data_IF_238297888296
#
_entry.id   IF_238297888296
#
_cell.length_a   1.000
_cell.length_b   1.000
_cell.length_c   1.000
_cell.angle_alpha   90.00
_cell.angle_beta   90.00
_cell.angle_gamma   90.00
#
_symmetry.space_group_name_H-M   'P 1'
#
loop_
_entity.id
_entity.type
_entity.pdbx_description
1 polymer ?
#
# COMPACT_ATOMS: atom_id res chain seq x y z
N UNK A 1 4.97 -13.72 3.81
CA UNK A 1 3.91 -14.50 3.05
C UNK A 1 4.21 -15.41 3.66
N UNK A 2 2.58 -16.35 3.90
CA UNK A 2 2.72 -17.65 4.63
C UNK A 2 3.09 -18.88 3.50
N UNK A 3 2.53 -19.86 4.16
CA UNK A 3 2.72 -21.45 3.64
C UNK A 3 1.45 -21.86 3.02
N UNK A 4 2.39 -21.92 1.34
CA UNK A 4 1.26 -21.66 0.04
C UNK A 4 0.97 -23.16 0.19
N UNK A 5 1.41 -24.07 0.41
CA UNK A 5 1.17 -25.56 0.24
C UNK A 5 -0.74 -25.89 0.90
N UNK A 6 -1.23 -24.70 1.82
CA UNK A 6 -2.44 -24.75 2.28
C UNK A 6 -3.49 -25.09 1.51
N UNK A 7 -4.73 -25.96 1.31
CA UNK A 7 -5.73 -26.27 0.56
C UNK A 7 -6.21 -24.89 0.82
N UNK A 8 -6.07 -24.68 -0.58
CA UNK A 8 -6.88 -23.45 -1.46
C UNK A 8 -8.47 -23.06 -1.31
N UNK A 9 -9.12 -24.11 -2.12
CA UNK A 9 -10.35 -24.01 -1.50
C UNK A 9 -11.05 -24.12 -0.06
N UNK A 10 -10.46 -25.27 0.71
CA UNK A 10 -10.67 -25.29 2.18
C UNK A 10 -10.17 -23.56 3.26
N UNK A 11 -9.29 -23.02 2.43
CA UNK A 11 -9.14 -21.71 2.93
C UNK A 11 -10.00 -20.65 2.62
N UNK A 12 -10.57 -20.86 1.23
CA UNK A 12 -11.46 -19.56 1.11
C UNK A 12 -12.87 -19.95 1.98
N UNK A 13 -13.30 -21.26 2.01
CA UNK A 13 -14.20 -21.86 2.18
C UNK A 13 -14.08 -21.25 4.18
N UNK A 14 -13.25 -21.54 4.68
CA UNK A 14 -13.11 -21.06 6.06
C UNK A 14 -13.26 -19.65 6.36
N UNK A 15 -12.76 -18.75 5.46
CA UNK A 15 -13.01 -17.11 5.35
C UNK A 15 -14.34 -16.78 4.71
N UNK A 16 -14.80 -17.51 4.25
CA UNK A 16 -16.36 -16.97 4.47
C UNK A 16 -17.07 -17.17 5.18
N UNK A 17 -16.97 -18.66 5.69
CA UNK A 17 -18.36 -18.96 6.95
C UNK A 17 -17.44 -18.53 8.48
N UNK A 18 -15.91 -17.86 8.42
CA UNK A 18 -15.95 -18.06 9.53
C UNK A 18 -15.21 -15.77 9.42
N UNK A 19 -15.33 -15.49 8.38
CA UNK A 19 -14.60 -14.00 8.53
C UNK A 19 -13.00 -13.91 8.56
N UNK A 20 -12.37 -13.14 8.34
CA UNK A 20 -10.68 -12.94 8.34
C UNK A 20 -10.41 -13.07 10.24
N UNK A 21 -9.24 -12.87 10.77
CA UNK A 21 -8.98 -13.20 12.10
C UNK A 21 -9.16 -11.78 12.40
N UNK A 22 -9.43 -11.48 13.57
CA UNK A 22 -9.83 -10.42 14.61
C UNK A 22 -8.98 -9.17 14.25
N UNK A 23 -7.45 -9.83 13.96
CA UNK A 23 -6.31 -8.60 13.79
C UNK A 23 -5.48 -8.87 12.61
N UNK A 24 -6.71 -8.98 11.05
CA UNK A 24 -6.03 -8.83 9.92
C UNK A 24 -5.37 -7.82 9.88
N UNK A 25 -6.09 -6.62 10.04
CA UNK A 25 -5.71 -5.47 9.97
C UNK A 25 -3.87 -5.28 10.18
N UNK A 26 -3.58 -5.86 11.65
CA UNK A 26 -2.45 -5.77 11.65
C UNK A 26 -1.46 -6.38 10.66
N UNK A 27 -1.74 -7.25 9.73
CA UNK A 27 -0.66 -8.28 9.16
C UNK A 27 -1.10 -8.77 8.12
N UNK A 28 -2.47 -7.89 7.36
CA UNK A 28 -2.95 -7.82 5.66
C UNK A 28 -3.22 -6.80 5.17
N UNK A 29 -3.13 -6.96 3.67
CA UNK A 29 -3.43 -5.10 3.43
C UNK A 29 -5.47 -4.90 3.19
N UNK A 30 -5.93 -6.17 3.21
CA UNK A 30 -6.85 -6.63 3.13
C UNK A 30 -7.74 -7.44 4.11
N UNK A 31 -9.05 -7.94 4.19
CA UNK A 31 -9.69 -8.61 5.36
C UNK A 31 -9.21 -10.57 4.51
N UNK A 32 -9.52 -10.19 2.95
CA UNK A 32 -9.50 -11.14 1.88
C UNK A 32 -7.88 -11.40 1.23
N UNK A 33 -6.85 -10.71 1.66
CA UNK A 33 -5.64 -11.38 1.82
C UNK A 33 -5.01 -12.13 2.95
N UNK A 34 -5.80 -11.93 4.29
CA UNK A 34 -5.75 -13.14 5.22
C UNK A 34 -6.29 -14.51 4.89
N UNK A 35 -6.94 -14.80 3.88
CA UNK A 35 -7.74 -16.10 2.91
C UNK A 35 -6.89 -16.97 3.14
N UNK A 36 -5.85 -16.47 2.42
CA UNK A 36 -4.66 -17.54 1.81
C UNK A 36 -3.57 -16.97 1.80
N UNK A 37 -2.25 -17.40 1.81
CA UNK A 37 -0.97 -16.92 1.13
C UNK A 37 -1.23 -16.78 -0.02
N UNK A 38 -1.34 -17.06 -1.12
CA UNK A 38 -1.68 -16.62 -2.66
C UNK A 38 -2.81 -15.10 -2.66
N UNK A 39 -3.83 -15.02 -1.89
CA UNK A 39 -4.21 -13.80 -1.79
C UNK A 39 -3.57 -12.75 -1.36
N UNK A 40 -2.53 -13.16 0.01
CA UNK A 40 -2.04 -12.16 0.74
C UNK A 40 -0.55 -11.80 -0.18
N UNK A 41 -0.30 -12.53 -1.12
CA UNK A 41 0.55 -12.42 -2.77
C UNK A 41 -0.16 -11.39 -3.22
N UNK A 42 -1.12 -11.61 -4.14
CA UNK A 42 -2.15 -11.15 -4.88
C UNK A 42 -2.91 -9.53 -4.30
N UNK A 43 -3.33 -9.51 -3.46
CA UNK A 43 -3.96 -8.35 -3.20
C UNK A 43 -2.81 -7.74 -2.62
N UNK A 44 -1.53 -7.58 -2.03
CA UNK A 44 -0.40 -7.21 -1.85
C UNK A 44 0.34 -6.79 -2.77
N UNK A 45 0.25 -7.33 -4.29
CA UNK A 45 0.96 -6.38 -5.17
C UNK A 45 -0.18 -5.56 -6.28
N UNK A 46 -1.67 -6.00 -6.27
CA UNK A 46 -2.65 -5.16 -6.53
C UNK A 46 -2.72 -4.44 -5.79
N UNK A 47 -2.26 -3.60 -4.68
CA UNK A 47 -2.46 -2.82 -3.75
C UNK A 47 -0.86 -1.70 -4.15
N UNK A 48 0.46 -2.30 -4.71
CA UNK A 48 1.93 -1.22 -4.53
C UNK A 48 1.53 -0.89 -6.08
N UNK A 49 0.45 -1.48 -7.23
CA UNK A 49 0.20 -1.24 -8.33
C UNK A 49 -0.66 0.03 -7.91
N UNK A 50 -1.81 0.02 -7.22
CA UNK A 50 -2.54 0.77 -7.21
C UNK A 50 -1.57 2.05 -6.50
N UNK A 51 -1.06 2.22 -6.05
CA UNK A 51 -0.29 2.84 -5.02
C UNK A 51 0.76 4.10 -6.00
N UNK A 52 1.62 3.24 -6.83
CA UNK A 52 2.15 3.54 -8.31
C UNK A 52 1.24 4.18 -8.96
N UNK A 53 0.27 3.59 -9.56
CA UNK A 53 -0.67 4.38 -10.71
C UNK A 53 -1.10 6.31 -9.87
N UNK A 54 -1.58 5.55 -8.63
CA UNK A 54 -2.25 7.14 -8.26
C UNK A 54 -0.81 8.25 -8.04
N UNK A 55 0.13 7.50 -7.11
CA UNK A 55 1.63 8.28 -7.33
C UNK A 55 1.68 9.19 -8.74
N UNK A 56 1.57 8.43 -10.03
CA UNK A 56 2.10 8.67 -11.45
C UNK A 56 0.56 9.15 -11.86
N UNK A 57 -0.29 9.70 -11.62
CA UNK A 57 -1.21 10.38 -11.84
C UNK A 57 -1.13 11.76 -10.67
N UNK A 58 -1.02 11.77 -9.76
CA UNK A 58 -0.71 12.80 -8.92
C UNK A 58 0.89 13.73 -9.58
N UNK A 59 1.69 13.06 -9.86
CA UNK A 59 3.00 13.39 -10.86
C UNK A 59 2.11 14.32 -11.99
N UNK A 60 1.45 13.82 -12.77
CA UNK A 60 1.48 13.77 -14.42
C UNK A 60 0.44 15.61 -13.81
N UNK A 61 -0.14 15.21 -12.76
CA UNK A 61 -0.59 17.09 -12.90
C UNK A 61 0.15 17.34 -11.79
N UNK A 62 1.01 17.71 -11.75
CA UNK A 62 1.96 18.20 -10.68
C UNK A 62 1.31 18.56 -9.51
N UNK A 63 1.08 17.81 -9.13
CA UNK A 63 0.96 17.65 -7.00
C UNK A 63 1.91 17.94 -6.70
N UNK A 64 1.81 18.87 -6.00
CA UNK A 64 3.30 19.35 -4.58
C UNK A 64 2.51 19.39 -3.50
N UNK A 65 2.89 18.67 -2.13
CA UNK A 65 2.51 18.72 -1.09
C UNK A 65 3.39 19.05 -0.26
N UNK A 66 2.83 19.86 1.15
CA UNK A 66 3.56 20.31 2.28
C UNK A 66 4.08 18.91 2.77
N UNK A 67 5.11 18.96 3.49
CA UNK A 67 5.29 17.53 3.83
C UNK A 67 4.64 17.62 5.21
N UNK A 68 4.26 16.45 5.69
CA UNK A 68 3.87 15.82 7.16
C UNK A 68 4.73 16.54 7.79
N UNK A 69 4.53 17.11 8.92
CA UNK A 69 5.66 16.77 9.79
C UNK A 69 5.94 15.28 10.64
N UNK A 70 7.41 14.80 10.76
CA UNK A 70 7.39 13.65 11.26
C UNK A 70 9.03 13.65 11.13
N UNK A 71 9.34 12.49 12.14
CA UNK A 71 10.42 12.10 12.60
C UNK A 71 11.55 11.61 11.68
N UNK A 72 12.02 12.98 10.81
CA UNK A 72 13.44 12.63 10.10
C UNK A 72 13.94 13.74 8.98
N UNK A 73 14.79 14.88 9.39
CA UNK A 73 15.75 15.29 8.63
C UNK A 73 15.69 16.19 7.74
N UNK A 74 16.39 17.33 7.88
CA UNK A 74 16.41 18.64 6.86
C UNK A 74 16.13 18.40 5.88
N UNK A 75 15.12 18.32 4.96
CA UNK A 75 14.23 18.15 3.81
C UNK A 75 13.44 19.56 3.15
N UNK A 76 13.77 20.33 1.94
CA UNK A 76 12.62 21.50 1.73
C UNK A 76 10.83 20.75 2.26
N UNK A 77 10.52 21.79 2.40
CA UNK A 77 9.40 22.26 3.35
C UNK A 77 8.40 21.20 1.97
N UNK A 78 8.14 21.48 0.61
CA UNK A 78 8.00 20.69 -0.19
C UNK A 78 8.17 19.74 -0.91
N UNK A 79 7.27 18.57 -0.87
CA UNK A 79 7.78 16.89 -1.40
C UNK A 79 6.53 17.31 -2.90
N UNK A 80 7.75 17.05 -4.21
CA UNK A 80 7.12 17.46 -5.07
C UNK A 80 7.17 15.64 -5.37
N UNK A 81 5.39 15.29 -5.49
CA UNK A 81 5.15 13.73 -6.21
C UNK A 81 6.00 13.22 -7.19
N UNK A 82 6.59 12.21 -7.23
CA UNK A 82 7.37 11.64 -7.95
C UNK A 82 8.00 10.24 -8.21
N UNK A 83 7.91 8.93 -8.99
CA UNK A 83 7.79 7.96 -9.36
C UNK A 83 9.61 8.16 -8.55
N UNK A 84 9.85 6.98 -7.69
CA UNK A 84 11.17 6.87 -6.64
C UNK A 84 11.10 5.58 -7.20
N UNK A 85 12.37 5.11 -7.00
CA UNK A 85 13.14 3.71 -6.93
C UNK A 85 13.85 3.39 -5.48
N UNK A 86 13.42 4.60 -4.69
CA UNK A 86 13.80 4.18 -3.52
C UNK A 86 12.62 4.00 -2.75
N UNK A 87 12.28 2.86 -2.00
CA UNK A 87 11.04 2.22 -1.59
C UNK A 87 10.52 3.16 -0.34
N UNK A 88 11.32 4.19 0.66
CA UNK A 88 11.20 4.79 1.83
C UNK A 88 10.54 5.91 1.39
N UNK A 89 11.15 6.55 0.14
CA UNK A 89 10.52 7.58 -0.21
C UNK A 89 9.52 7.61 -1.50
N UNK A 90 9.30 6.72 -1.53
CA UNK A 90 7.86 6.28 -2.14
C UNK A 90 6.85 5.98 -1.10
N UNK A 91 7.89 5.36 -0.17
CA UNK A 91 5.92 5.19 0.90
C UNK A 91 5.46 6.89 1.63
N UNK A 92 7.02 7.39 1.49
CA UNK A 92 6.69 9.18 2.26
C UNK A 92 5.57 9.86 1.01
N UNK A 93 6.56 9.65 0.25
CA UNK A 93 5.00 10.05 -1.02
C UNK A 93 3.27 9.84 -0.97
N UNK A 94 3.45 8.10 -0.69
CA UNK A 94 1.95 7.68 -0.73
C UNK A 94 1.22 7.95 0.52
N UNK A 95 2.53 8.41 1.63
CA UNK A 95 0.85 8.90 3.05
C UNK A 95 0.96 9.99 3.39
N UNK A 96 1.32 11.11 2.24
CA UNK A 96 1.25 12.51 2.00
C UNK A 96 -0.08 12.69 1.06
N UNK A 97 0.17 11.72 0.16
CA UNK A 97 -1.33 11.56 -1.06
C UNK A 97 -2.22 11.08 -0.37
N UNK A 98 -2.61 9.61 0.60
CA UNK A 98 -3.40 9.23 0.91
C UNK A 98 -4.19 10.32 1.60
N UNK A 99 -3.48 11.11 2.70
CA UNK A 99 -3.92 11.92 3.79
C UNK A 99 -4.31 13.20 2.93
N UNK A 100 -4.29 13.57 1.64
CA UNK A 100 -4.68 14.59 1.07
C UNK A 100 -5.63 13.68 0.13
N UNK A 101 -5.73 12.96 -0.37
CA UNK A 101 -7.23 12.18 -0.53
C UNK A 101 -8.12 11.74 0.35
N UNK A 102 -7.91 11.79 1.44
CA UNK A 102 -8.98 11.34 2.60
C UNK A 102 -9.12 12.92 3.17
N UNK A 103 -9.01 14.37 3.11
CA UNK A 103 -9.40 14.98 3.25
C UNK A 103 -9.84 15.46 2.48
N UNK A 104 -9.59 15.73 1.09
CA UNK A 104 -10.75 16.45 -0.14
C UNK A 104 -11.74 15.51 0.10
N UNK A 105 -11.94 13.76 -0.25
CA UNK A 105 -13.23 13.35 -0.01
C UNK A 105 -14.17 13.92 1.34
N UNK A 106 -13.58 13.80 2.66
CA UNK A 106 -14.15 14.33 3.73
C UNK A 106 -14.63 15.52 3.54
N UNK A 107 -14.04 16.51 3.05
CA UNK A 107 -14.04 18.08 2.51
C UNK A 107 -15.67 17.75 1.30
N UNK A 108 -15.53 16.91 0.90
CA UNK A 108 -17.42 16.80 0.11
C UNK A 108 -17.60 16.63 0.77
N UNK A 109 -17.77 15.63 1.94
CA UNK A 109 -18.66 14.71 2.80
C UNK A 109 -18.56 13.24 2.23
N UNK A 110 -17.79 12.81 1.71
CA UNK A 110 -17.63 11.49 1.46
C UNK A 110 -16.62 10.95 2.41
N UNK A 111 -16.91 9.04 2.70
CA UNK A 111 -15.64 8.69 3.07
C UNK A 111 -14.31 8.70 2.66
N UNK A 112 -13.53 8.69 3.59
CA UNK A 112 -11.88 8.18 2.87
C UNK A 112 -11.46 7.09 2.16
N UNK A 113 -11.19 7.86 0.96
CA UNK A 113 -10.61 7.08 -0.12
C UNK A 113 -9.74 6.52 -0.36
N UNK A 114 -8.95 6.21 1.17
CA UNK A 114 -8.26 5.05 1.25
C UNK A 114 -8.59 4.92 2.96
N UNK A 115 -8.85 3.99 3.49
CA UNK A 115 -9.62 3.35 4.66
C UNK A 115 -8.46 2.24 5.20
N UNK A 116 -7.32 2.45 4.50
CA UNK A 116 -6.06 1.33 4.69
C UNK A 116 -5.29 1.88 5.55
N UNK A 117 -4.91 0.84 6.41
CA UNK A 117 -3.80 0.71 7.37
C UNK A 117 -2.55 0.47 7.14
N UNK A 118 -1.57 0.98 6.55
CA UNK A 118 0.28 0.26 6.51
C UNK A 118 1.08 -0.17 7.54
N UNK A 119 0.50 -1.15 8.50
CA UNK A 119 1.65 -1.06 9.59
C UNK A 119 3.04 -1.92 8.91
N UNK A 120 3.71 -1.81 10.12
CA UNK A 120 5.30 -2.83 9.69
C UNK A 120 5.39 -3.72 8.90
N UNK A 121 4.55 -5.12 9.28
CA UNK A 121 4.43 -6.15 8.18
C UNK A 121 3.64 -6.30 6.72
N UNK A 122 2.78 -5.04 6.54
CA UNK A 122 2.41 -5.02 5.39
C UNK A 122 3.11 -4.08 4.48
N UNK A 123 3.89 -3.08 5.13
CA UNK A 123 4.67 -2.34 4.82
C UNK A 123 6.26 -3.34 3.89
N UNK A 124 6.48 -4.58 4.99
CA UNK A 124 7.88 -5.31 4.27
C UNK A 124 7.48 -5.93 3.45
N UNK A 125 6.14 -6.43 3.68
CA UNK A 125 5.57 -7.37 2.13
C UNK A 125 5.26 -6.45 0.36
N UNK A 126 4.97 -4.69 0.98
CA UNK A 126 5.13 -3.47 -0.34
C UNK A 126 6.46 -3.47 -0.55
N UNK A 127 7.91 -3.68 0.47
CA UNK A 127 8.68 -3.62 0.59
C UNK A 127 9.36 -4.87 -1.05
N UNK A 128 8.79 -6.08 -0.32
CA UNK A 128 8.97 -6.99 -0.95
C UNK A 128 8.92 -7.16 -2.67
N UNK A 129 7.89 -6.91 -2.83
CA UNK A 129 6.72 -6.37 -3.75
C UNK A 129 7.59 -5.76 -5.01
N UNK A 130 8.17 -4.72 -4.54
CA UNK A 130 8.83 -3.12 -4.91
C UNK A 130 10.46 -4.08 -5.36
N UNK A 131 11.00 -4.41 -4.12
CA UNK A 131 12.39 -4.82 -4.64
C UNK A 131 12.22 -6.18 -6.24
N UNK A 132 11.73 -6.95 -5.91
CA UNK A 132 11.45 -7.67 -7.09
C UNK A 132 11.09 -6.82 -8.63
N UNK A 133 9.52 -6.17 -8.40
CA UNK A 133 9.55 -5.69 -10.05
C UNK A 133 10.96 -4.56 -9.96
N UNK A 134 11.51 -3.79 -9.11
CA UNK A 134 13.18 -2.84 -9.47
C UNK A 134 14.33 -4.19 -9.82
N UNK A 135 14.40 -4.90 -9.31
CA UNK A 135 15.36 -6.07 -9.88
C UNK A 135 15.18 -6.32 -11.36
N UNK A 136 13.88 -6.65 -12.26
CA UNK A 136 13.58 -6.56 -13.34
C UNK A 136 13.71 -5.31 -14.32
N UNK A 137 13.65 -3.99 -13.93
CA UNK A 137 14.33 -2.65 -14.14
C UNK A 137 15.58 -2.83 -14.96
N UNK A 138 16.82 -3.26 -13.80
CA UNK A 138 17.86 -3.54 -14.16
C UNK A 138 18.36 -3.87 -15.07
N UNK A 139 17.63 -5.38 -15.48
CA UNK A 139 17.86 -6.57 -16.44
C UNK A 139 17.68 -6.14 -17.24
N UNK A 140 16.50 -5.14 -18.13
CA UNK A 140 16.64 -4.52 -19.32
C UNK A 140 17.58 -3.62 -19.74
#
# INVERSE_FOLDING_TARGET
FGDERADYANALKRHYEQGPPADWSDHFVSAYASAHPWEDWAETWAHYIHMLDTLETAEDFGVRLRRIPGDHAPQPDMLTIRRSEDFSALMDQWFSLSVLSNALNRSMGLDDAYPFTLTAPIRTKLQFVHDIVSTWNVAA
#
